data_IF_104971908484
#
_entry.id   IF_104971908484
#
_cell.length_a   1.000
_cell.length_b   1.000
_cell.length_c   1.000
_cell.angle_alpha   90.00
_cell.angle_beta   90.00
_cell.angle_gamma   90.00
#
_symmetry.space_group_name_H-M   'P 1'
#
loop_
_entity.id
_entity.type
_entity.pdbx_description
1 polymer ?
#
# COMPACT_ATOMS: atom_id res chain seq x y z
N UNK A 1 -8.09 -66.73 -7.44
CA UNK A 1 -6.73 -66.97 -7.84
C UNK A 1 -6.37 -65.35 -8.85
N UNK A 2 -5.65 -64.97 -8.39
CA UNK A 2 -4.60 -64.56 -7.71
C UNK A 2 -4.39 -63.15 -7.48
N UNK A 3 -4.53 -62.59 -6.25
CA UNK A 3 -3.73 -61.30 -5.74
C UNK A 3 -2.25 -62.31 -5.72
N UNK A 4 -1.73 -61.45 -6.20
CA UNK A 4 -0.15 -61.69 -5.88
C UNK A 4 0.65 -60.10 -5.85
N UNK A 5 1.51 -59.57 -5.27
CA UNK A 5 2.09 -58.37 -5.03
C UNK A 5 2.88 -57.74 -5.15
N UNK A 6 3.34 -56.60 -5.90
CA UNK A 6 4.75 -56.01 -6.38
C UNK A 6 5.26 -55.81 -5.19
N UNK A 7 6.29 -56.63 -4.90
CA UNK A 7 7.61 -57.06 -4.41
C UNK A 7 8.28 -55.81 -3.74
N UNK A 8 8.98 -55.56 -2.50
CA UNK A 8 9.62 -54.22 -2.64
C UNK A 8 10.69 -53.95 -2.90
N UNK A 9 11.12 -52.98 -3.84
CA UNK A 9 12.39 -52.01 -4.30
C UNK A 9 12.55 -51.14 -2.73
N UNK A 10 13.69 -51.84 -2.06
CA UNK A 10 14.50 -50.95 -1.03
C UNK A 10 14.98 -49.99 -1.84
N UNK A 11 15.03 -48.59 -1.76
CA UNK A 11 15.79 -47.52 -1.22
C UNK A 11 16.93 -47.57 -1.71
N UNK A 12 17.51 -47.86 -2.20
CA UNK A 12 19.14 -47.47 -2.88
C UNK A 12 19.36 -46.21 -2.61
N UNK A 13 20.03 -45.70 -1.30
CA UNK A 13 20.75 -44.33 -1.04
C UNK A 13 21.74 -44.29 -2.52
N UNK A 14 21.01 -43.89 -3.26
CA UNK A 14 22.52 -43.23 -4.51
C UNK A 14 22.76 -41.92 -3.50
N UNK A 15 24.37 -42.24 -3.59
CA UNK A 15 25.10 -41.29 -2.65
C UNK A 15 25.38 -40.04 -3.85
N UNK A 16 25.18 -38.75 -2.87
CA UNK A 16 25.62 -37.76 -3.90
C UNK A 16 26.86 -37.56 -4.29
N UNK A 17 27.45 -38.07 -5.38
CA UNK A 17 28.75 -37.51 -6.37
C UNK A 17 29.04 -36.02 -6.17
N UNK A 18 30.12 -35.83 -5.39
CA UNK A 18 30.68 -34.30 -5.51
C UNK A 18 30.51 -33.65 -6.77
N UNK A 19 30.03 -33.51 -7.50
CA UNK A 19 30.74 -32.46 -9.06
C UNK A 19 31.88 -31.72 -8.45
N UNK A 20 33.17 -31.76 -8.66
CA UNK A 20 34.28 -31.04 -8.27
C UNK A 20 34.27 -29.61 -9.13
N UNK A 21 33.79 -28.79 -8.58
CA UNK A 21 34.18 -27.38 -9.44
C UNK A 21 35.47 -27.40 -10.14
N UNK A 22 35.64 -26.61 -10.95
CA UNK A 22 36.70 -26.19 -11.78
C UNK A 22 37.11 -25.35 -10.62
N UNK A 23 38.44 -25.39 -10.34
CA UNK A 23 39.19 -24.42 -9.75
C UNK A 23 40.45 -24.43 -10.51
N UNK A 24 40.96 -22.96 -10.79
CA UNK A 24 40.45 -21.82 -10.31
C UNK A 24 39.27 -21.28 -11.22
N UNK A 25 38.52 -20.40 -10.72
CA UNK A 25 37.67 -19.02 -11.58
C UNK A 25 38.73 -18.42 -12.42
N UNK A 26 38.53 -18.14 -13.71
CA UNK A 26 39.38 -17.34 -14.15
C UNK A 26 39.04 -15.89 -13.55
N UNK A 27 40.81 -15.58 -13.60
CA UNK A 27 41.05 -14.29 -13.08
C UNK A 27 40.13 -13.07 -12.81
N UNK A 28 38.96 -13.01 -14.27
CA UNK A 28 37.87 -11.91 -14.62
C UNK A 28 36.99 -12.31 -13.70
N UNK A 29 36.89 -13.40 -12.36
CA UNK A 29 35.75 -13.35 -11.62
C UNK A 29 35.97 -12.21 -10.09
N UNK A 30 36.99 -11.55 -9.99
CA UNK A 30 37.14 -10.58 -9.06
C UNK A 30 37.27 -9.28 -9.76
N UNK A 31 36.14 -9.09 -10.66
CA UNK A 31 35.73 -7.38 -10.98
C UNK A 31 34.83 -7.77 -9.63
N UNK A 32 34.93 -6.86 -8.54
CA UNK A 32 33.77 -6.35 -7.60
C UNK A 32 33.10 -5.18 -8.43
N UNK A 33 31.98 -5.93 -9.45
CA UNK A 33 31.02 -4.94 -9.60
C UNK A 33 30.51 -3.78 -8.20
N UNK A 34 31.17 -3.02 -7.74
CA UNK A 34 30.77 -1.75 -6.79
C UNK A 34 30.08 -0.75 -7.44
N UNK A 35 28.97 -1.01 -7.70
CA UNK A 35 27.70 0.37 -7.57
C UNK A 35 27.48 1.44 -7.45
N UNK A 36 28.91 1.99 -7.59
CA UNK A 36 28.72 3.33 -6.95
C UNK A 36 27.91 4.46 -7.50
N UNK A 37 26.82 5.00 -6.95
CA UNK A 37 25.81 6.13 -7.12
C UNK A 37 26.45 7.48 -5.90
N UNK A 38 26.26 8.15 -6.55
CA UNK A 38 26.61 9.48 -5.78
C UNK A 38 25.63 10.29 -5.30
N UNK A 39 24.31 9.97 -5.75
CA UNK A 39 23.05 9.98 -5.46
C UNK A 39 21.83 9.55 -6.17
N UNK A 40 20.83 9.20 -5.92
CA UNK A 40 19.37 8.50 -6.31
C UNK A 40 18.89 8.94 -7.54
N UNK A 41 19.97 10.14 -8.05
CA UNK A 41 19.35 10.60 -9.61
C UNK A 41 20.48 9.53 -10.39
N UNK A 42 21.47 9.10 -9.39
CA UNK A 42 22.65 8.09 -11.05
C UNK A 42 21.71 6.71 -10.69
N UNK A 43 20.11 6.46 -9.90
CA UNK A 43 19.78 5.35 -10.13
C UNK A 43 18.35 5.50 -11.40
N UNK A 44 18.35 6.95 -11.53
CA UNK A 44 17.16 6.70 -12.90
C UNK A 44 17.37 7.84 -14.18
N UNK A 45 16.74 7.74 -15.31
CA UNK A 45 16.57 8.57 -15.98
C UNK A 45 16.71 9.94 -15.62
N UNK A 46 16.64 10.68 -14.58
CA UNK A 46 16.38 11.70 -14.36
C UNK A 46 15.39 12.37 -14.04
N UNK A 47 15.03 13.25 -12.76
CA UNK A 47 13.93 13.74 -11.72
C UNK A 47 12.25 13.42 -12.09
N UNK A 48 12.16 13.38 -13.06
CA UNK A 48 10.61 12.75 -13.49
C UNK A 48 10.57 11.28 -13.06
N UNK A 49 11.76 10.52 -13.21
CA UNK A 49 11.99 9.28 -13.34
C UNK A 49 11.74 8.79 -11.77
N UNK A 50 12.91 10.25 -11.06
CA UNK A 50 12.68 9.94 -9.85
C UNK A 50 11.51 9.63 -8.84
N UNK A 51 10.84 10.81 -9.48
CA UNK A 51 9.78 11.42 -8.77
C UNK A 51 8.88 10.17 -9.01
N UNK A 52 8.69 9.47 -10.22
CA UNK A 52 7.84 8.25 -10.60
C UNK A 52 7.94 7.32 -9.80
N UNK A 53 9.08 7.05 -9.29
CA UNK A 53 9.49 5.74 -8.82
C UNK A 53 9.07 6.05 -7.17
N UNK A 54 9.80 7.45 -6.85
CA UNK A 54 8.62 7.96 -5.15
C UNK A 54 7.61 7.30 -5.31
N UNK A 55 6.71 7.92 -6.29
CA UNK A 55 5.25 7.77 -5.76
C UNK A 55 4.74 6.23 -5.96
N UNK A 56 5.98 5.28 -6.70
CA UNK A 56 5.30 3.86 -6.79
C UNK A 56 6.21 3.61 -5.74
N UNK A 57 6.60 3.50 -4.74
CA UNK A 57 7.71 2.82 -3.60
C UNK A 57 7.44 3.75 -2.30
N UNK A 58 7.39 5.00 -2.04
CA UNK A 58 6.93 5.43 -0.80
C UNK A 58 5.81 6.01 -0.89
N UNK A 59 4.71 5.81 -0.52
CA UNK A 59 3.23 6.09 0.58
C UNK A 59 3.44 7.11 0.98
N UNK A 60 4.10 7.59 1.77
CA UNK A 60 4.72 8.95 2.70
C UNK A 60 4.62 10.04 1.32
N UNK A 61 5.35 9.73 0.42
CA UNK A 61 5.74 10.63 -1.07
C UNK A 61 4.14 10.81 -1.84
N UNK A 62 3.86 9.92 -1.73
CA UNK A 62 2.06 9.55 -2.56
C UNK A 62 1.31 11.15 -1.46
N UNK A 63 0.80 10.76 0.09
CA UNK A 63 0.44 11.23 0.45
C UNK A 63 0.84 12.55 0.63
N UNK A 64 1.63 12.97 0.58
CA UNK A 64 2.51 14.56 0.70
C UNK A 64 1.89 14.96 -0.57
N UNK A 65 2.47 14.46 -1.89
CA UNK A 65 1.85 14.90 -3.12
C UNK A 65 0.50 15.34 -3.30
N UNK A 66 -0.78 14.12 -2.87
CA UNK A 66 -1.96 14.26 -2.95
C UNK A 66 -2.14 15.40 -2.09
N UNK A 67 -1.82 15.30 -1.29
CA UNK A 67 -2.23 16.27 -0.47
C UNK A 67 -1.74 17.77 -0.09
N UNK A 68 -0.90 17.83 -0.83
CA UNK A 68 -0.02 19.15 -1.75
C UNK A 68 -1.13 19.52 -2.89
N UNK A 69 -1.67 18.87 -3.57
CA UNK A 69 -2.59 18.68 -4.50
C UNK A 69 -3.95 19.34 -4.38
N UNK A 70 -4.07 18.18 -3.51
CA UNK A 70 -5.71 18.68 -3.18
C UNK A 70 -5.82 19.95 -2.23
N UNK A 71 -5.11 20.39 -1.06
CA UNK A 71 -5.13 21.63 -0.49
C UNK A 71 -4.93 22.98 -1.69
N UNK A 72 -4.18 22.67 -2.52
CA UNK A 72 -3.80 24.15 -3.92
C UNK A 72 -5.30 24.19 -4.37
N UNK A 73 -6.07 23.16 -4.74
CA UNK A 73 -7.08 23.00 -5.80
C UNK A 73 -8.49 23.24 -4.76
N UNK A 74 -8.91 23.11 -3.61
CA UNK A 74 -10.00 22.65 -2.59
C UNK A 74 -9.94 23.54 -1.33
N UNK A 75 -8.78 23.84 -0.97
CA UNK A 75 -8.26 24.43 0.64
C UNK A 75 -8.34 23.47 1.22
N UNK A 76 -8.46 21.93 1.02
CA UNK A 76 -8.73 21.24 2.44
C UNK A 76 -8.29 19.39 1.39
N UNK A 77 -8.38 18.25 2.23
CA UNK A 77 -8.32 16.96 1.74
C UNK A 77 -9.16 16.32 2.04
N UNK A 78 -10.42 16.79 1.13
CA UNK A 78 -11.67 15.71 1.13
C UNK A 78 -11.84 14.18 1.03
N UNK A 79 -11.98 13.05 1.88
CA UNK A 79 -12.11 11.80 1.36
C UNK A 79 -12.87 12.15 0.40
N UNK A 80 -12.51 11.16 -0.56
CA UNK A 80 -13.53 11.29 -2.00
C UNK A 80 -14.63 10.14 -2.77
N UNK A 81 -15.13 9.56 -1.13
CA UNK A 81 -15.90 8.78 -0.84
C UNK A 81 -17.21 8.63 -0.27
N UNK A 82 -16.71 9.88 1.20
CA UNK A 82 -17.66 10.57 1.95
C UNK A 82 -17.40 11.83 2.27
N UNK A 83 -16.51 12.35 1.34
CA UNK A 83 -16.84 13.98 1.93
C UNK A 83 -16.32 14.44 2.69
N UNK A 84 -16.03 14.03 3.39
CA UNK A 84 -15.47 14.65 5.25
C UNK A 84 -13.96 15.21 4.76
N UNK A 85 -13.97 16.75 5.03
CA UNK A 85 -12.89 17.02 5.43
C UNK A 85 -12.15 16.47 6.52
N UNK A 86 -11.07 15.71 6.03
CA UNK A 86 -9.85 15.18 6.88
C UNK A 86 -9.19 15.98 7.61
N UNK A 87 -8.71 17.36 6.77
CA UNK A 87 -7.58 18.11 7.45
C UNK A 87 -8.39 18.46 8.75
N UNK A 88 -9.91 18.93 8.32
CA UNK A 88 -10.48 19.48 9.48
C UNK A 88 -10.99 18.55 10.33
N UNK A 89 -11.39 17.53 10.39
CA UNK A 89 -11.31 16.76 11.43
C UNK A 89 -10.07 15.77 11.98
N UNK A 90 -9.12 16.03 11.30
CA UNK A 90 -7.89 15.70 12.57
C UNK A 90 -7.39 17.49 13.59
N UNK A 91 -7.90 18.08 12.59
CA UNK A 91 -7.60 19.19 13.61
C UNK A 91 -8.27 19.33 14.89
N UNK A 92 -9.77 18.82 14.42
CA UNK A 92 -10.81 19.01 15.65
C UNK A 92 -10.55 17.87 16.75
N UNK A 93 -10.25 17.01 16.06
CA UNK A 93 -9.88 15.71 17.41
C UNK A 93 -8.84 15.78 18.19
N UNK A 94 -7.72 16.54 17.28
CA UNK A 94 -6.36 17.36 18.32
C UNK A 94 -7.26 18.42 19.16
N UNK A 95 -8.06 18.69 19.25
CA UNK A 95 -8.89 20.05 20.24
C UNK A 95 -9.39 19.37 21.37
N UNK A 96 -9.96 18.15 21.17
CA UNK A 96 -10.33 17.38 21.89
C UNK A 96 -10.18 16.70 22.88
N UNK A 97 -10.43 16.79 24.50
CA UNK A 97 -9.36 16.75 25.86
C UNK A 97 -9.83 15.09 25.80
N UNK A 98 -10.64 14.32 25.36
CA UNK A 98 -10.30 12.67 25.87
C UNK A 98 -10.80 11.91 24.73
N UNK A 99 -10.61 10.78 24.92
CA UNK A 99 -10.32 9.76 23.59
C UNK A 99 -11.53 9.41 23.06
N UNK A 100 -12.47 9.28 24.41
CA UNK A 100 -13.93 8.90 24.40
C UNK A 100 -14.87 10.02 23.70
N UNK A 101 -14.06 11.46 23.59
CA UNK A 101 -14.89 12.48 22.94
C UNK A 101 -14.52 12.35 21.44
N UNK A 102 -13.08 12.32 20.84
CA UNK A 102 -12.29 11.78 19.86
C UNK A 102 -12.90 10.61 19.20
N UNK A 103 -13.55 9.08 20.22
CA UNK A 103 -14.15 8.13 19.48
C UNK A 103 -15.71 8.47 19.18
N UNK A 104 -16.63 9.26 19.51
CA UNK A 104 -17.70 9.79 19.33
C UNK A 104 -17.90 10.97 17.96
N UNK A 105 -16.88 11.88 17.84
CA UNK A 105 -16.80 12.21 17.24
C UNK A 105 -16.09 11.54 15.77
N UNK A 106 -15.46 10.73 15.91
CA UNK A 106 -14.60 9.66 14.72
C UNK A 106 -16.34 9.05 14.60
N UNK A 107 -17.34 8.47 14.99
CA UNK A 107 -18.40 7.78 14.69
C UNK A 107 -19.46 8.67 14.15
N UNK A 108 -19.19 9.96 14.40
CA UNK A 108 -20.19 10.98 13.96
C UNK A 108 -19.80 11.04 12.41
N UNK A 109 -18.82 11.18 12.82
CA UNK A 109 -18.29 12.00 11.25
C UNK A 109 -17.84 10.45 9.96
N UNK A 110 -17.55 9.36 10.88
CA UNK A 110 -17.04 8.30 10.02
C UNK A 110 -17.95 7.22 10.10
N UNK A 111 -19.29 7.14 10.39
CA UNK A 111 -19.61 5.81 10.83
C UNK A 111 -19.26 4.50 10.17
N UNK A 112 -18.99 4.56 9.43
CA UNK A 112 -18.38 3.55 8.73
C UNK A 112 -16.88 2.99 9.52
N UNK A 113 -16.12 3.62 10.43
CA UNK A 113 -15.29 3.44 10.98
C UNK A 113 -15.80 2.81 12.09
N UNK A 114 -16.85 2.45 12.68
CA UNK A 114 -17.17 1.32 13.90
C UNK A 114 -17.24 -0.71 13.37
N UNK A 115 -16.92 -0.78 12.30
CA UNK A 115 -16.73 -1.69 11.71
C UNK A 115 -15.10 -2.12 12.00
N UNK A 116 -14.19 -1.19 12.09
CA UNK A 116 -12.95 -1.42 12.15
C UNK A 116 -12.32 -0.76 13.76
N UNK A 117 -12.77 -1.72 14.79
CA UNK A 117 -12.32 -1.06 16.13
C UNK A 117 -10.96 -0.77 16.52
N UNK A 118 -9.81 -1.33 15.99
CA UNK A 118 -8.58 -0.98 16.35
C UNK A 118 -7.96 0.37 15.37
N UNK A 119 -8.78 0.67 14.06
CA UNK A 119 -8.58 1.42 13.29
C UNK A 119 -9.18 3.00 14.11
N UNK A 120 -10.19 2.76 14.52
CA UNK A 120 -11.14 3.51 15.33
C UNK A 120 -10.05 4.09 17.01
N UNK A 121 -9.68 3.65 17.51
CA UNK A 121 -8.75 3.35 18.51
C UNK A 121 -7.39 3.94 18.29
N UNK A 122 -6.81 3.41 17.55
CA UNK A 122 -5.71 4.06 16.52
C UNK A 122 -5.70 5.40 16.96
N UNK A 123 -6.79 6.13 15.86
CA UNK A 123 -7.24 7.18 15.57
C UNK A 123 -7.43 8.26 16.59
N UNK A 124 -8.29 7.65 17.86
CA UNK A 124 -8.62 8.18 18.74
C UNK A 124 -7.39 8.65 19.55
N UNK A 125 -6.79 7.83 19.94
CA UNK A 125 -5.79 7.99 20.92
C UNK A 125 -4.64 8.96 20.11
N UNK A 126 -4.31 8.91 19.06
CA UNK A 126 -3.32 10.16 18.27
C UNK A 126 -3.58 10.39 17.23
N UNK A 127 -4.72 11.23 17.08
CA UNK A 127 -5.25 11.66 15.91
C UNK A 127 -3.99 12.41 14.79
N UNK A 128 -3.93 11.69 13.83
CA UNK A 128 -2.50 12.13 12.65
C UNK A 128 -2.91 12.34 11.73
N UNK A 129 -3.01 12.67 10.29
CA UNK A 129 -3.43 12.27 9.46
C UNK A 129 -3.26 11.00 8.60
N UNK A 130 -2.06 10.58 9.07
CA UNK A 130 -1.59 8.85 8.50
C UNK A 130 -2.95 8.08 9.14
N UNK A 131 -3.62 8.07 10.18
CA UNK A 131 -4.71 7.60 11.03
C UNK A 131 -6.10 7.62 10.77
N UNK A 132 -6.08 9.25 9.89
CA UNK A 132 -7.37 9.25 9.31
C UNK A 132 -7.83 8.91 7.89
N UNK A 133 -6.18 9.28 7.29
CA UNK A 133 -6.78 8.87 5.74
C UNK A 133 -5.84 8.47 5.06
N UNK A 134 -5.50 7.88 3.51
CA UNK A 134 -4.17 7.26 3.13
C UNK A 134 -4.95 7.78 1.65
N UNK A 135 -3.27 7.97 1.17
CA UNK A 135 -3.79 8.05 -0.20
C UNK A 135 -3.74 6.64 -1.53
N UNK A 136 -5.30 6.46 -1.97
CA UNK A 136 -5.41 5.06 -2.45
C UNK A 136 -5.62 5.25 -3.93
N UNK A 137 -5.18 4.38 -4.82
CA UNK A 137 -5.33 4.28 -6.38
C UNK A 137 -6.50 4.71 -7.03
N UNK A 138 -6.95 5.79 -8.08
CA UNK A 138 -8.72 6.02 -8.36
C UNK A 138 -9.00 4.74 -9.64
N UNK A 139 -8.04 4.03 -10.49
CA UNK A 139 -7.95 2.64 -10.47
C UNK A 139 -6.85 1.72 -9.59
N UNK A 140 -7.74 0.78 -9.41
CA UNK A 140 -6.77 -0.18 -8.59
C UNK A 140 -5.84 -0.94 -9.74
N UNK A 141 -4.50 -1.21 -8.94
CA UNK A 141 -3.64 -2.30 -10.03
C UNK A 141 -3.95 -2.86 -10.98
N UNK A 142 -4.52 -3.94 -9.79
CA UNK A 142 -5.00 -5.48 -10.73
C UNK A 142 -5.92 -4.72 -12.32
N UNK A 143 -6.33 -3.68 -12.19
CA UNK A 143 -7.76 -3.27 -13.45
C UNK A 143 -6.72 -2.36 -14.44
N UNK A 144 -5.00 -2.04 -14.31
CA UNK A 144 -4.98 -1.28 -15.40
C UNK A 144 -4.05 -0.22 -14.30
N UNK A 145 -4.36 -0.02 -13.12
CA UNK A 145 -3.60 1.52 -11.97
C UNK A 145 -2.67 1.50 -11.76
N UNK A 146 -1.84 0.62 -12.32
CA UNK A 146 -0.19 0.67 -12.08
C UNK A 146 0.21 1.86 -12.40
N UNK A 147 -0.40 2.59 -13.60
CA UNK A 147 0.35 4.41 -13.91
C UNK A 147 0.12 4.72 -12.71
N UNK A 148 1.23 4.96 -11.44
CA UNK A 148 1.81 5.53 -10.59
C UNK A 148 2.52 7.02 -11.18
N UNK A 149 2.19 7.41 -12.34
CA UNK A 149 3.39 8.30 -13.12
C UNK A 149 2.51 9.74 -12.88
N UNK A 150 1.31 9.97 -12.12
CA UNK A 150 0.74 11.33 -11.73
C UNK A 150 0.24 11.48 -10.59
N UNK A 151 -0.50 12.49 -9.92
CA UNK A 151 -0.61 12.71 -8.67
C UNK A 151 -1.93 12.42 -8.82
N UNK A 152 -3.09 12.85 -10.18
CA UNK A 152 -4.15 12.44 -9.95
C UNK A 152 -4.37 11.11 -10.59
N UNK A 153 -3.15 9.84 -10.24
CA UNK A 153 -4.11 8.88 -10.37
C UNK A 153 -4.38 8.25 -8.89
N UNK A 154 -3.98 8.90 -7.76
CA UNK A 154 -4.56 9.21 -6.76
C UNK A 154 -5.91 9.72 -5.90
N UNK A 155 -6.70 9.04 -4.51
CA UNK A 155 -8.13 9.70 -4.11
C UNK A 155 -7.28 9.49 -2.71
N UNK A 156 -7.23 10.86 -2.27
CA UNK A 156 -7.81 10.83 -0.62
C UNK A 156 -8.79 10.63 -0.45
N UNK A 157 -8.89 8.72 0.42
CA UNK A 157 -9.98 8.41 1.02
C UNK A 157 -9.88 8.03 3.06
N UNK A 158 -10.54 8.57 3.53
CA UNK A 158 -10.93 7.97 5.18
C UNK A 158 -10.24 6.55 5.27
N UNK A 159 -10.02 6.53 6.39
CA UNK A 159 -9.44 5.47 6.44
C UNK A 159 -10.44 3.87 6.65
N UNK A 160 -11.74 4.51 6.70
CA UNK A 160 -12.83 3.24 6.52
C UNK A 160 -13.22 3.00 5.38
N UNK A 161 -13.52 4.35 4.51
CA UNK A 161 -13.86 4.08 3.22
C UNK A 161 -12.70 3.70 2.38
N UNK A 162 -11.41 3.42 2.58
CA UNK A 162 -10.24 2.92 2.25
C UNK A 162 -10.60 1.22 2.50
N UNK A 163 -10.46 0.79 3.57
CA UNK A 163 -10.95 -0.48 4.24
C UNK A 163 -11.70 -0.77 3.61
N UNK A 164 -13.01 -0.21 3.22
CA UNK A 164 -14.58 -0.73 2.26
C UNK A 164 -13.88 -1.42 0.72
N UNK A 165 -13.04 -0.26 0.62
CA UNK A 165 -12.61 -0.91 -0.40
C UNK A 165 -11.62 -1.54 -0.94
N UNK A 166 -10.66 -2.03 -0.22
CA UNK A 166 -9.97 -2.95 0.01
C UNK A 166 -10.59 -4.66 0.02
N UNK A 167 -11.77 -4.66 1.08
CA UNK A 167 -12.41 -5.53 1.40
C UNK A 167 -13.16 -5.72 0.32
N UNK A 168 -13.33 -5.17 -0.75
CA UNK A 168 -14.59 -5.37 -1.89
C UNK A 168 -13.71 -5.73 -2.90
N UNK A 169 -12.27 -5.29 -3.18
CA UNK A 169 -11.99 -5.45 -4.24
C UNK A 169 -11.22 -6.89 -3.87
N UNK A 170 -10.48 -7.56 -2.24
CA UNK A 170 -10.37 -8.37 -2.21
C UNK A 170 -11.84 -9.87 -2.20
N UNK A 171 -12.82 -9.58 -2.20
CA UNK A 171 -13.94 -10.46 -2.30
C UNK A 171 -14.59 -11.25 -3.92
N UNK A 172 -13.80 -10.76 -4.83
CA UNK A 172 -14.65 -10.37 -6.23
C UNK A 172 -15.87 -9.60 -5.99
N UNK A 173 -15.97 -9.06 -7.49
CA UNK A 173 -17.28 -7.96 -8.49
C UNK A 173 -18.21 -8.62 -8.01
N UNK A 174 -18.97 -8.84 -6.92
CA UNK A 174 -20.58 -8.63 -7.35
C UNK A 174 -20.81 -7.26 -6.56
N UNK A 175 -20.95 -6.52 -7.66
CA UNK A 175 -22.06 -5.35 -7.85
C UNK A 175 -20.79 -3.96 -7.03
N UNK A 176 -20.99 -3.45 -7.71
CA UNK A 176 -20.47 -1.99 -7.68
C UNK A 176 -20.52 -0.90 -8.83
N UNK A 177 -20.74 -0.70 -9.79
CA UNK A 177 -21.75 0.72 -10.26
C UNK A 177 -22.70 1.50 -9.66
N UNK A 178 -22.64 1.86 -8.46
CA UNK A 178 -22.83 2.50 -7.55
C UNK A 178 -22.78 3.54 -7.06
N UNK A 179 -21.10 3.13 -6.94
CA UNK A 179 -19.75 4.79 -5.59
C UNK A 179 -19.37 5.99 -7.15
N UNK A 180 -19.57 6.18 -8.07
CA UNK A 180 -19.18 6.47 -9.00
C UNK A 180 -20.03 8.14 -9.15
N UNK A 181 -21.43 7.85 -9.18
CA UNK A 181 -22.21 8.65 -9.40
C UNK A 181 -23.09 9.62 -8.19
N UNK A 182 -22.31 10.38 -7.69
CA UNK A 182 -22.76 11.82 -6.89
C UNK A 182 -21.53 12.74 -6.60
#
# INVERSE_FOLDING_TARGET
ACFRPLGGARLAERGRTPHPLPDPLPERARLEWRTEHESSLGLVCGGACLKAHQLARDPASVRRTVRRAHVKLSGSVFCQHCGVDLLALVAQLKGLPSEEARRALLLARLPHLARWPGKLDRAATEPSEGRLWEADHRREVRDGGGEAASEGAFDPLCVGCHQRKTNATTRGRGDDEAVRLR
#
